data_IF_358643366076
#
_entry.id   IF_358643366076
#
_cell.length_a   1.000
_cell.length_b   1.000
_cell.length_c   1.000
_cell.angle_alpha   90.00
_cell.angle_beta   90.00
_cell.angle_gamma   90.00
#
_symmetry.space_group_name_H-M   'P 1'
#
loop_
_entity.id
_entity.type
_entity.pdbx_description
1 polymer ?
#
# COMPACT_ATOMS: atom_id res chain seq x y z
N UNK A 1 1.93 0.62 22.54
CA UNK A 1 2.28 1.32 21.45
C UNK A 1 1.23 2.17 21.13
N UNK A 2 1.35 3.52 20.60
CA UNK A 2 0.56 4.13 19.61
C UNK A 2 0.79 4.10 18.37
N UNK A 3 1.06 3.13 17.74
CA UNK A 3 1.49 2.98 16.01
C UNK A 3 0.64 3.71 15.00
N UNK A 4 1.56 4.26 14.14
CA UNK A 4 0.82 5.37 13.49
C UNK A 4 -0.16 4.64 12.32
N UNK A 5 -0.92 4.99 12.24
CA UNK A 5 -2.02 4.53 11.11
C UNK A 5 -1.79 4.02 9.79
N UNK A 6 -0.47 5.23 9.26
CA UNK A 6 0.23 4.25 8.38
C UNK A 6 0.98 3.40 7.84
N UNK A 7 1.74 3.01 9.06
CA UNK A 7 2.50 1.62 9.16
C UNK A 7 1.37 0.53 9.34
N UNK A 8 0.40 0.68 10.54
CA UNK A 8 -0.50 -0.25 10.38
C UNK A 8 -0.92 -0.68 9.08
N UNK A 9 -1.52 0.08 8.39
CA UNK A 9 -1.92 -0.38 6.98
C UNK A 9 -0.87 -0.70 6.14
N UNK A 10 0.28 -0.08 5.90
CA UNK A 10 1.42 -0.87 4.89
C UNK A 10 2.19 -2.54 5.22
N UNK A 11 1.69 -2.78 6.91
CA UNK A 11 2.05 -3.83 7.36
C UNK A 11 1.02 -4.66 6.82
N UNK A 12 -0.41 -4.23 7.09
CA UNK A 12 -1.09 -5.14 7.17
C UNK A 12 -1.79 -4.86 5.25
N UNK A 13 -1.64 -4.39 4.76
CA UNK A 13 -1.48 -4.50 2.94
C UNK A 13 0.06 -5.64 2.43
N UNK A 14 0.65 -5.98 3.60
CA UNK A 14 1.99 -6.74 3.32
C UNK A 14 3.02 -6.05 2.39
N UNK A 15 3.01 -4.65 2.40
CA UNK A 15 4.04 -3.64 1.65
C UNK A 15 5.52 -3.76 2.04
N UNK A 16 5.52 -3.97 3.72
CA UNK A 16 6.60 -4.10 4.28
C UNK A 16 5.96 -4.48 5.61
N UNK A 17 7.60 -5.19 6.74
CA UNK A 17 7.31 -5.40 7.80
C UNK A 17 7.34 -3.83 8.77
N UNK A 18 6.73 -4.41 10.11
CA UNK A 18 7.64 -3.64 11.24
C UNK A 18 8.72 -3.27 11.30
N UNK A 19 9.52 -3.95 11.18
CA UNK A 19 10.78 -4.31 11.27
C UNK A 19 12.01 -3.27 10.34
N UNK A 20 11.35 -3.81 9.16
CA UNK A 20 11.82 -2.57 7.42
C UNK A 20 11.45 -1.31 8.11
N UNK A 21 10.37 -0.80 8.66
CA UNK A 21 9.57 0.28 8.83
C UNK A 21 10.61 0.91 10.00
N UNK A 22 10.55 0.28 10.82
CA UNK A 22 12.07 0.78 12.22
C UNK A 22 13.20 0.80 11.48
N UNK A 23 13.88 0.22 10.95
CA UNK A 23 14.95 0.43 10.89
C UNK A 23 15.60 0.88 9.30
N UNK A 24 14.65 0.43 8.28
CA UNK A 24 15.41 0.69 6.96
C UNK A 24 14.23 1.53 6.35
N UNK A 25 13.23 1.83 6.26
CA UNK A 25 12.63 3.06 5.68
C UNK A 25 11.76 3.85 6.60
N UNK A 26 12.04 4.85 6.32
CA UNK A 26 11.65 6.26 7.38
C UNK A 26 10.31 6.20 6.86
N UNK A 27 9.40 7.08 7.66
CA UNK A 27 7.72 7.65 7.39
C UNK A 27 7.39 7.92 5.97
N UNK A 28 8.63 8.93 5.69
CA UNK A 28 8.30 8.93 4.25
C UNK A 28 8.59 7.66 3.26
N UNK A 29 9.08 6.68 3.03
CA UNK A 29 9.33 5.83 2.47
C UNK A 29 7.90 4.93 3.09
N UNK A 30 7.39 4.75 4.18
CA UNK A 30 5.96 4.40 4.32
C UNK A 30 5.23 4.96 3.71
N UNK A 31 4.85 6.43 3.84
CA UNK A 31 4.17 7.25 2.71
C UNK A 31 4.15 7.01 1.41
N UNK A 32 5.31 6.65 0.78
CA UNK A 32 5.52 6.13 -0.26
C UNK A 32 5.07 4.54 -1.22
N UNK A 33 4.98 4.13 0.01
CA UNK A 33 4.25 2.78 -0.47
C UNK A 33 2.99 2.76 -0.41
N UNK A 34 2.29 3.28 0.89
CA UNK A 34 1.00 3.43 0.37
C UNK A 34 0.27 4.08 -0.50
N UNK A 35 1.04 5.17 -1.27
CA UNK A 35 0.57 5.68 -2.85
C UNK A 35 0.37 4.88 -3.75
N UNK A 36 1.45 3.67 -3.90
CA UNK A 36 1.62 2.39 -4.92
C UNK A 36 0.74 1.73 -4.54
N UNK A 37 0.19 1.31 -3.14
CA UNK A 37 -0.25 0.23 -2.95
C UNK A 37 -1.81 0.86 -3.84
N UNK A 38 -2.45 2.41 -3.20
CA UNK A 38 -3.73 2.71 -3.83
C UNK A 38 -3.70 2.99 -5.58
N UNK A 39 -2.35 3.24 -6.29
CA UNK A 39 -2.61 3.35 -7.28
C UNK A 39 -3.06 1.65 -7.91
N UNK A 40 -2.04 0.74 -7.02
CA UNK A 40 -1.96 -0.66 -7.77
C UNK A 40 -4.00 -0.84 -7.56
N UNK A 41 -4.11 -0.86 -6.07
CA UNK A 41 -5.64 -1.00 -6.20
C UNK A 41 -6.58 -0.64 -7.34
N UNK A 42 -6.38 0.92 -7.30
CA UNK A 42 -6.83 1.50 -8.39
C UNK A 42 -6.76 1.27 -10.32
N UNK A 43 -5.57 0.75 -10.67
CA UNK A 43 -5.22 0.17 -11.58
C UNK A 43 -5.99 -1.06 -11.73
N UNK A 44 -5.70 -1.82 -10.84
CA UNK A 44 -6.49 -3.31 -10.79
C UNK A 44 -8.49 -3.07 -10.78
N UNK A 45 -8.99 -2.56 -10.42
CA UNK A 45 -10.51 -1.89 -10.78
C UNK A 45 -10.70 -1.80 -11.96
N UNK A 46 -9.60 -0.90 -12.77
CA UNK A 46 -9.95 -0.45 -14.01
C UNK A 46 -9.92 -1.24 -14.86
N UNK A 47 -8.85 -2.19 -14.56
CA UNK A 47 -8.84 -3.50 -15.95
C UNK A 47 -9.61 -4.17 -15.49
N UNK A 48 -10.48 -4.39 -13.95
CA UNK A 48 -11.53 -5.42 -14.20
C UNK A 48 -12.70 -4.86 -14.90
N UNK A 49 -12.79 -3.28 -15.01
CA UNK A 49 -14.02 -2.74 -15.55
C UNK A 49 -13.64 -2.69 -16.86
N UNK A 50 -12.55 -2.98 -17.69
CA UNK A 50 -12.63 -2.54 -19.43
C UNK A 50 -12.76 -4.57 -19.41
N UNK A 51 -12.37 -5.20 -18.47
CA UNK A 51 -12.42 -6.96 -19.17
C UNK A 51 -14.28 -7.19 -19.17
N UNK A 52 -14.82 -6.28 -17.92
CA UNK A 52 -16.24 -6.28 -18.16
C UNK A 52 -17.42 -5.56 -19.00
N UNK A 53 -16.35 -4.72 -19.72
CA UNK A 53 -16.85 -4.27 -20.72
C UNK A 53 -17.05 -4.69 -22.41
N UNK A 54 -15.48 -5.80 -22.28
CA UNK A 54 -15.36 -6.48 -23.79
C UNK A 54 -16.22 -7.79 -23.79
N UNK A 55 -17.35 -7.98 -22.66
CA UNK A 55 -17.80 -9.40 -22.91
C UNK A 55 -20.23 -8.86 -22.69
#
# INVERSE_FOLDING_TARGET
MNVSSVVFQIVTAGYATYHELATVYGLEAAMNLIEIGQVSDYNKRLREEMENRQH
#
